data_IF_791366568579
#
_entry.id   IF_791366568579
#
_cell.length_a   1.000
_cell.length_b   1.000
_cell.length_c   1.000
_cell.angle_alpha   90.00
_cell.angle_beta   90.00
_cell.angle_gamma   90.00
#
_symmetry.space_group_name_H-M   'P 1'
#
loop_
_entity.id
_entity.type
_entity.pdbx_description
1 polymer ?
#
# COMPACT_ATOMS: atom_id res chain seq x y z
N UNK A 1 24.31 1.53 -12.18
CA UNK A 1 23.97 0.33 -11.02
C UNK A 1 23.25 1.26 -10.46
N UNK A 2 23.72 2.96 -9.35
CA UNK A 2 23.07 3.50 -8.36
C UNK A 2 21.88 3.94 -8.99
N UNK A 3 22.17 4.82 -10.02
CA UNK A 3 20.91 5.63 -10.62
C UNK A 3 19.82 4.39 -11.09
N UNK A 4 19.76 3.55 -11.28
CA UNK A 4 18.79 2.23 -11.59
C UNK A 4 18.15 1.62 -10.22
N UNK A 5 18.77 1.89 -9.11
CA UNK A 5 18.29 1.33 -8.18
C UNK A 5 17.52 2.53 -7.62
N UNK A 6 17.53 4.16 -7.55
CA UNK A 6 17.17 5.09 -7.37
C UNK A 6 16.13 5.00 -7.78
N UNK A 7 16.37 5.37 -9.45
CA UNK A 7 14.79 5.09 -10.33
C UNK A 7 13.81 3.81 -10.08
N UNK A 8 14.23 2.52 -9.74
CA UNK A 8 12.91 1.56 -9.33
C UNK A 8 12.71 1.60 -8.12
N UNK A 9 13.53 2.89 -7.13
CA UNK A 9 12.82 2.92 -6.12
C UNK A 9 11.63 4.11 -6.09
N UNK A 10 11.76 5.03 -6.50
CA UNK A 10 11.10 5.66 -7.71
C UNK A 10 9.78 4.85 -8.18
N UNK A 11 9.80 4.96 -8.77
CA UNK A 11 8.87 3.40 -9.53
C UNK A 11 8.43 2.58 -8.76
N UNK A 12 8.90 1.93 -7.68
CA UNK A 12 8.37 0.82 -6.54
C UNK A 12 7.12 2.08 -5.55
N UNK A 13 8.10 3.04 -5.07
CA UNK A 13 6.93 3.93 -3.98
C UNK A 13 5.78 4.59 -5.25
N UNK A 14 5.91 4.63 -6.65
CA UNK A 14 4.82 5.19 -7.24
C UNK A 14 3.61 3.98 -7.27
N UNK A 15 4.24 2.83 -7.33
CA UNK A 15 3.56 1.38 -7.53
C UNK A 15 2.57 1.37 -6.30
N UNK A 16 3.20 1.90 -5.59
CA UNK A 16 2.61 0.94 -3.86
C UNK A 16 1.26 2.21 -3.85
N UNK A 17 1.67 3.19 -4.42
CA UNK A 17 0.56 4.38 -4.11
C UNK A 17 -0.47 4.35 -5.26
N UNK A 18 -0.20 3.71 -6.52
CA UNK A 18 -1.15 4.33 -7.99
C UNK A 18 -2.10 2.78 -7.23
N UNK A 19 -1.25 1.41 -7.30
CA UNK A 19 -2.16 0.28 -7.39
C UNK A 19 -3.45 -0.01 -6.41
N UNK A 20 -3.57 0.40 -5.02
CA UNK A 20 -5.15 0.85 -3.96
C UNK A 20 -5.70 1.79 -4.65
N UNK A 21 -5.22 2.92 -4.96
CA UNK A 21 -5.86 3.88 -5.18
C UNK A 21 -6.70 3.15 -6.74
N UNK A 22 -6.12 2.70 -7.95
CA UNK A 22 -6.73 2.26 -9.08
C UNK A 22 -7.84 1.39 -8.55
N UNK A 23 -7.58 0.40 -7.96
CA UNK A 23 -8.26 -0.83 -7.59
C UNK A 23 -10.10 -0.26 -6.71
N UNK A 24 -9.65 1.06 -5.65
CA UNK A 24 -10.39 1.64 -5.20
C UNK A 24 -11.29 2.46 -6.11
N UNK A 25 -10.74 3.01 -6.89
CA UNK A 25 -11.60 3.58 -7.89
C UNK A 25 -12.25 2.94 -9.35
N UNK A 26 -12.02 1.77 -9.69
CA UNK A 26 -12.78 1.01 -10.39
C UNK A 26 -13.83 -0.13 -9.66
N UNK A 27 -13.75 -0.57 -7.95
CA UNK A 27 -14.38 -1.52 -7.22
C UNK A 27 -15.74 -0.69 -6.65
N UNK A 28 -16.44 -1.81 -7.18
CA UNK A 28 -18.05 -1.61 -6.27
C UNK A 28 -18.03 -1.62 -5.15
N UNK A 29 -18.57 0.04 -4.12
CA UNK A 29 -18.71 0.01 -2.93
C UNK A 29 -18.91 -1.48 -1.90
N UNK A 30 -19.51 -2.04 -2.61
CA UNK A 30 -19.98 -3.28 -2.01
C UNK A 30 -18.90 -4.48 -1.81
N UNK A 31 -17.83 -3.98 -2.84
CA UNK A 31 -16.48 -5.38 -2.83
C UNK A 31 -15.10 -4.88 -2.71
N UNK A 32 -15.67 -3.68 -2.38
CA UNK A 32 -13.71 -2.63 -2.32
C UNK A 32 -13.14 -2.66 -1.35
N UNK A 33 -13.85 -3.52 -0.31
CA UNK A 33 -13.10 -4.15 0.97
C UNK A 33 -12.30 -5.48 0.19
N UNK A 34 -13.03 -6.42 0.07
CA UNK A 34 -12.37 -7.76 -0.65
C UNK A 34 -11.23 -7.27 -1.24
N UNK A 35 -11.19 -6.58 -1.95
CA UNK A 35 -10.14 -6.11 -3.50
C UNK A 35 -9.51 -5.39 -2.73
N UNK A 36 -9.56 -4.97 -1.38
CA UNK A 36 -8.46 -4.03 -0.90
C UNK A 36 -7.47 -4.89 -0.32
N UNK A 37 -7.91 -5.95 0.20
CA UNK A 37 -7.58 -7.10 1.20
C UNK A 37 -6.90 -8.14 0.44
N UNK A 38 -6.93 -8.69 -0.92
CA UNK A 38 -6.41 -9.28 -1.87
C UNK A 38 -4.83 -8.38 -2.69
N UNK A 39 -4.48 -7.47 -2.24
CA UNK A 39 -3.73 -6.55 -2.69
C UNK A 39 -2.21 -7.01 -1.33
N UNK A 40 -2.18 -7.41 -0.72
CA UNK A 40 -0.89 -7.64 0.26
C UNK A 40 -0.80 -9.42 -0.27
N UNK A 41 -2.00 -9.96 -0.64
CA UNK A 41 -1.55 -11.52 -1.28
C UNK A 41 -0.96 -11.72 -2.61
N UNK A 42 -1.78 -10.88 -3.52
CA UNK A 42 -0.79 -10.77 -4.74
C UNK A 42 0.50 -10.13 -4.28
N UNK A 43 0.72 -9.61 -3.53
CA UNK A 43 2.23 -8.68 -3.26
C UNK A 43 3.24 -10.12 -3.14
N UNK A 44 2.77 -11.01 -2.03
CA UNK A 44 3.43 -12.31 -1.56
C UNK A 44 3.46 -13.23 -2.50
N UNK A 45 2.34 -13.51 -3.27
CA UNK A 45 2.38 -14.65 -4.43
C UNK A 45 3.76 -14.24 -5.64
N UNK A 46 3.82 -12.73 -6.02
CA UNK A 46 4.93 -11.97 -6.76
C UNK A 46 6.03 -12.11 -6.00
N UNK A 47 6.17 -11.69 -4.63
CA UNK A 47 7.43 -12.23 -4.58
C UNK A 47 7.99 -14.02 -4.35
N UNK A 48 7.42 -14.75 -4.19
CA UNK A 48 7.36 -16.35 -4.26
C UNK A 48 7.86 -16.42 -5.87
N UNK A 49 7.36 -15.87 -6.78
CA UNK A 49 7.28 -16.13 -8.00
C UNK A 49 8.70 -15.33 -8.37
N UNK A 50 9.23 -14.23 -7.58
CA UNK A 50 10.45 -13.60 -7.75
C UNK A 50 11.83 -14.13 -7.45
N UNK A 51 11.57 -14.95 -6.35
CA UNK A 51 12.31 -15.66 -5.92
C UNK A 51 12.83 -17.55 -6.14
N UNK A 52 11.42 -17.90 -6.73
CA UNK A 52 11.66 -19.13 -7.91
C UNK A 52 12.15 -18.31 -8.80
N UNK A 53 11.82 -17.84 -9.64
CA UNK A 53 12.15 -17.14 -10.54
C UNK A 53 14.14 -16.70 -10.54
N UNK A 54 14.41 -16.29 -9.67
CA UNK A 54 15.67 -16.02 -9.33
C UNK A 54 16.81 -16.82 -8.85
N UNK A 55 16.18 -18.62 -9.17
CA UNK A 55 16.71 -19.28 -8.32
C UNK A 55 16.93 -20.51 -10.26
N UNK A 56 16.15 -20.27 -10.80
CA UNK A 56 16.17 -20.52 -12.21
C UNK A 56 16.91 -20.29 -12.88
N UNK A 57 16.31 -19.07 -13.02
CA UNK A 57 17.21 -17.84 -14.09
C UNK A 57 18.49 -17.78 -13.92
N UNK A 58 19.61 -17.90 -15.17
CA UNK A 58 20.56 -17.18 -14.16
C UNK A 58 21.08 -15.64 -14.51
N UNK A 59 21.94 -15.10 -13.74
CA UNK A 59 21.78 -13.69 -13.33
C UNK A 59 21.98 -12.78 -14.45
N UNK A 60 22.86 -13.28 -15.76
CA UNK A 60 22.60 -12.10 -16.93
C UNK A 60 21.65 -12.40 -17.29
N UNK A 61 20.53 -13.24 -17.75
CA UNK A 61 19.04 -13.41 -18.31
C UNK A 61 18.19 -13.03 -17.49
N UNK A 62 18.25 -13.16 -16.29
CA UNK A 62 17.61 -12.78 -15.44
C UNK A 62 16.84 -10.94 -15.61
N UNK A 63 17.40 -9.98 -15.75
CA UNK A 63 17.03 -8.27 -16.33
C UNK A 63 16.05 -8.81 -17.51
N UNK A 64 16.56 -8.95 -18.32
CA UNK A 64 16.26 -10.02 -19.54
C UNK A 64 14.67 -10.77 -19.51
N UNK A 65 14.50 -11.54 -18.68
CA UNK A 65 13.22 -12.41 -17.98
C UNK A 65 12.21 -11.66 -17.70
N UNK A 66 12.84 -10.93 -16.69
CA UNK A 66 11.99 -10.01 -15.79
C UNK A 66 11.62 -8.77 -16.78
N UNK A 67 12.16 -8.42 -17.51
CA UNK A 67 11.39 -7.50 -18.72
C UNK A 67 10.54 -7.40 -19.36
N UNK A 68 10.19 -8.59 -19.55
CA UNK A 68 8.91 -9.49 -20.15
C UNK A 68 7.62 -8.77 -19.54
N UNK A 69 7.71 -8.91 -18.07
CA UNK A 69 6.71 -8.69 -17.25
C UNK A 69 6.56 -7.83 -17.22
N UNK A 70 7.09 -6.43 -16.73
CA UNK A 70 6.37 -4.93 -17.26
C UNK A 70 5.95 -4.89 -18.68
N UNK A 71 6.97 -5.40 -19.60
CA UNK A 71 5.90 -5.25 -20.70
C UNK A 71 4.33 -5.91 -21.16
N UNK A 72 4.62 -7.12 -20.56
CA UNK A 72 3.09 -7.47 -20.57
C UNK A 72 1.93 -6.87 -20.05
N UNK A 73 2.54 -6.48 -18.62
CA UNK A 73 1.29 -5.92 -18.01
C UNK A 73 1.23 -4.38 -18.56
N UNK A 74 1.90 -3.78 -19.06
CA UNK A 74 1.62 -2.23 -19.85
C UNK A 74 1.28 -2.33 -20.93
N UNK A 75 1.31 -3.60 -21.94
CA UNK A 75 0.27 -3.87 -22.83
C UNK A 75 -0.78 -4.20 -22.38
N UNK A 76 -1.00 -5.02 -21.41
CA UNK A 76 -2.46 -5.28 -20.43
C UNK A 76 -3.18 -4.37 -20.13
N UNK A 77 -2.35 -3.01 -19.92
CA UNK A 77 -3.32 -1.76 -19.65
C UNK A 77 -3.64 -0.69 -20.35
N UNK A 78 -2.75 -0.93 -21.60
CA UNK A 78 -3.00 -0.02 -22.57
C UNK A 78 -4.52 -1.04 -23.52
N UNK A 79 -5.19 -1.44 -22.97
CA UNK A 79 -6.85 -2.07 -23.37
C UNK A 79 -7.66 -1.62 -22.09
N UNK A 80 -7.36 -1.21 -20.92
CA UNK A 80 -8.01 -0.82 -19.53
C UNK A 80 -8.40 0.38 -20.11
N UNK A 81 -9.96 0.69 -20.03
CA UNK A 81 -10.40 2.30 -20.12
C UNK A 81 -9.73 3.11 -18.85
N UNK A 82 -9.44 4.09 -18.74
CA UNK A 82 -9.65 5.23 -17.96
C UNK A 82 -10.16 5.22 -16.77
N UNK A 83 -9.99 4.90 -15.73
CA UNK A 83 -10.46 5.16 -14.58
C UNK A 83 -12.05 6.74 -14.78
N UNK A 84 -13.37 5.97 -14.20
CA UNK A 84 -14.60 7.27 -14.32
C UNK A 84 -13.91 8.47 -13.35
N UNK A 85 -13.82 8.21 -12.48
CA UNK A 85 -12.87 9.49 -11.47
C UNK A 85 -12.32 10.13 -12.19
N UNK A 86 -11.15 9.67 -13.03
CA UNK A 86 -10.07 10.59 -13.61
C UNK A 86 -10.91 11.55 -15.15
N UNK A 87 -11.56 10.91 -15.77
CA UNK A 87 -12.27 10.94 -16.85
C UNK A 87 -13.25 12.20 -16.21
N UNK A 88 -13.94 12.09 -15.00
CA UNK A 88 -14.87 13.25 -14.23
C UNK A 88 -14.31 14.13 -13.85
N UNK A 89 -12.77 14.53 -13.61
CA UNK A 89 -12.14 15.48 -13.73
C UNK A 89 -11.50 16.15 -14.32
N UNK A 90 -11.16 15.17 -15.48
CA UNK A 90 -10.68 15.95 -16.68
C UNK A 90 -11.95 16.41 -17.56
N UNK A 91 -13.74 17.09 -17.29
CA UNK A 91 -15.05 17.28 -17.50
C UNK A 91 -15.02 16.75 -18.77
N UNK A 92 -14.32 15.28 -18.87
CA UNK A 92 -14.89 14.04 -19.90
C UNK A 92 -15.96 13.49 -19.65
N UNK A 93 -17.51 13.83 -19.18
CA UNK A 93 -18.41 13.07 -18.97
C UNK A 93 -18.81 12.38 -19.91
N UNK A 94 -18.83 12.07 -21.18
CA UNK A 94 -19.54 10.99 -21.70
C UNK A 94 -18.27 9.53 -21.82
N UNK A 95 -16.93 10.19 -21.91
CA UNK A 95 -15.93 9.32 -21.89
C UNK A 95 -16.04 8.22 -20.42
N UNK A 96 -16.22 9.11 -19.29
CA UNK A 96 -16.56 8.55 -17.94
C UNK A 96 -17.78 7.67 -17.87
N UNK A 97 -18.85 7.82 -18.18
CA UNK A 97 -19.56 6.90 -18.21
C UNK A 97 -19.60 5.60 -18.71
N UNK A 98 -19.11 5.63 -20.69
CA UNK A 98 -18.63 4.67 -20.47
C UNK A 98 -17.45 3.45 -20.20
N UNK A 99 -16.50 4.16 -19.35
CA UNK A 99 -15.74 3.47 -18.58
C UNK A 99 -16.46 3.19 -17.36
N UNK A 100 -17.40 3.54 -16.83
CA UNK A 100 -18.38 3.21 -15.86
C UNK A 100 -18.86 1.88 -16.17
N UNK A 101 -19.80 1.99 -17.52
CA UNK A 101 -20.14 0.81 -17.83
C UNK A 101 -19.51 -0.53 -18.31
N UNK A 102 -18.00 -0.38 -18.64
CA UNK A 102 -17.40 -1.41 -18.83
C UNK A 102 -16.56 -2.34 -17.36
N UNK A 103 -16.75 -1.29 -16.52
CA UNK A 103 -16.20 -1.87 -15.24
C UNK A 103 -17.70 -2.52 -14.22
N UNK A 104 -18.64 -1.83 -14.29
CA UNK A 104 -20.04 -2.19 -14.18
C UNK A 104 -20.58 -3.56 -15.06
N UNK A 105 -19.78 -3.70 -16.10
CA UNK A 105 -20.80 -5.03 -17.34
C UNK A 105 -21.77 -4.66 -17.89
N UNK A 106 -22.29 -3.48 -17.41
CA UNK A 106 -23.10 -2.59 -18.25
C UNK A 106 -23.51 -2.88 -19.62
N UNK A 107 -24.09 -3.82 -20.78
CA UNK A 107 -23.92 -3.88 -22.33
C UNK A 107 -24.94 -3.67 -22.73
N UNK A 108 -25.06 -1.76 -23.28
CA UNK A 108 -26.36 -1.22 -23.79
C UNK A 108 -26.19 0.27 -24.02
N UNK A 109 -26.25 0.55 -25.21
CA UNK A 109 -26.58 2.14 -24.98
C UNK A 109 -27.37 2.96 -24.81
N UNK A 110 -28.96 2.02 -25.16
CA UNK A 110 -30.27 2.36 -25.17
C UNK A 110 -30.82 2.10 -23.68
N UNK A 111 -30.30 1.24 -22.90
CA UNK A 111 -31.57 0.72 -21.71
C UNK A 111 -30.55 0.77 -20.41
N UNK A 112 -30.27 1.80 -20.14
CA UNK A 112 -29.29 1.91 -18.40
C UNK A 112 -30.18 1.54 -17.44
N UNK A 113 -29.82 0.45 -16.30
CA UNK A 113 -30.94 0.52 -15.39
C UNK A 113 -30.45 1.83 -14.35
N UNK A 114 -32.08 2.31 -14.20
CA UNK A 114 -31.91 3.90 -13.09
C UNK A 114 -30.74 3.36 -12.40
N UNK A 115 -30.71 2.53 -11.58
CA UNK A 115 -29.47 2.10 -10.94
C UNK A 115 -27.96 2.91 -11.06
N UNK A 116 -27.60 2.78 -12.20
CA UNK A 116 -27.12 2.92 -12.51
C UNK A 116 -26.52 4.27 -12.62
N UNK A 117 -27.47 4.91 -13.59
CA UNK A 117 -28.13 6.64 -13.82
C UNK A 117 -27.91 6.92 -12.60
N UNK A 118 -28.15 6.95 -11.07
CA UNK A 118 -28.51 7.30 -10.00
C UNK A 118 -27.10 7.38 -9.31
N UNK A 119 -25.97 6.16 -9.93
CA UNK A 119 -25.16 5.86 -9.10
C UNK A 119 -23.60 7.21 -10.30
N UNK A 120 -24.05 7.23 -11.38
CA UNK A 120 -23.34 8.18 -12.25
C UNK A 120 -23.24 9.30 -11.65
N UNK A 121 -24.91 9.75 -11.74
CA UNK A 121 -25.00 10.99 -11.00
C UNK A 121 -24.48 11.48 -9.78
N UNK A 122 -24.77 10.87 -8.66
CA UNK A 122 -23.64 10.74 -7.56
C UNK A 122 -22.80 10.87 -7.72
N UNK A 123 -21.54 10.20 -8.23
CA UNK A 123 -20.33 10.56 -8.07
C UNK A 123 -20.10 11.47 -8.93
N UNK A 124 -20.43 11.94 -10.10
CA UNK A 124 -20.65 13.48 -11.00
C UNK A 124 -20.39 14.58 -10.04
N UNK A 125 -22.31 14.62 -9.24
CA UNK A 125 -22.18 15.58 -8.08
C UNK A 125 -20.89 15.51 -7.08
N UNK A 126 -20.89 14.24 -6.73
CA UNK A 126 -19.35 14.46 -5.66
C UNK A 126 -18.01 15.01 -5.84
N UNK A 127 -18.11 14.66 -7.61
CA UNK A 127 -16.58 15.55 -7.93
C UNK A 127 -16.65 16.75 -8.37
N UNK A 128 -17.68 17.42 -8.83
CA UNK A 128 -18.26 18.65 -9.33
C UNK A 128 -18.25 19.33 -7.60
N UNK A 129 -18.82 18.98 -6.61
CA UNK A 129 -18.73 19.45 -5.58
C UNK A 129 -16.99 19.70 -4.87
N UNK A 130 -16.42 18.55 -4.87
CA UNK A 130 -14.56 18.40 -4.76
C UNK A 130 -14.24 20.05 -5.78
N UNK A 131 -14.17 19.81 -6.62
CA UNK A 131 -13.97 20.84 -7.77
C UNK A 131 -14.13 22.01 -6.87
N UNK A 132 -15.53 22.72 -6.91
CA UNK A 132 -16.04 23.79 -5.87
C UNK A 132 -15.43 23.78 -4.82
N UNK A 133 -15.11 23.60 -3.69
CA UNK A 133 -14.77 23.57 -2.45
C UNK A 133 -13.12 24.05 -2.72
N UNK A 134 -12.44 23.31 -3.72
CA UNK A 134 -11.19 23.62 -3.86
C UNK A 134 -10.96 25.05 -4.57
N UNK A 135 -11.20 25.44 -5.70
CA UNK A 135 -11.60 26.49 -6.59
C UNK A 135 -12.19 28.01 -5.12
N UNK A 136 -12.37 27.72 -4.07
CA UNK A 136 -13.15 28.22 -3.23
C UNK A 136 -12.05 28.79 -1.83
N UNK A 137 -10.85 27.47 -2.38
CA UNK A 137 -9.86 27.78 -0.92
C UNK A 137 -8.32 27.91 -1.88
N UNK A 138 -8.56 28.05 -2.65
CA UNK A 138 -7.26 28.42 -3.43
C UNK A 138 -7.09 29.77 -4.57
N UNK A 139 -7.54 31.03 -3.99
CA UNK A 139 -7.59 32.25 -4.17
C UNK A 139 -6.28 32.83 -4.55
N UNK A 140 -5.28 32.75 -6.00
CA UNK A 140 -3.98 33.16 -5.60
C UNK A 140 -3.69 34.75 -5.51
N UNK A 141 -4.97 35.56 -4.88
CA UNK A 141 -5.20 36.61 -4.73
C UNK A 141 -4.48 36.44 -3.05
N UNK A 142 -4.67 35.43 -2.60
CA UNK A 142 -4.66 35.38 -1.21
C UNK A 142 -3.07 35.24 -0.85
N UNK A 143 -2.29 34.91 -1.40
CA UNK A 143 -0.26 34.50 -1.69
C UNK A 143 -0.17 35.72 -1.84
N UNK A 144 -0.49 36.96 -2.46
CA UNK A 144 -0.18 38.22 -2.61
C UNK A 144 -0.34 39.38 -1.62
N UNK A 145 -1.32 38.82 -0.31
CA UNK A 145 -2.11 39.83 0.23
C UNK A 145 -1.44 39.38 1.54
N UNK A 146 -0.56 40.27 2.50
CA UNK A 146 -0.35 39.91 3.62
C UNK A 146 -0.23 38.84 5.22
N UNK A 147 0.69 38.79 5.29
CA UNK A 147 1.15 37.83 6.43
C UNK A 147 0.27 38.41 7.37
N UNK A 148 -0.98 37.76 7.61
CA UNK A 148 -1.41 38.11 8.97
C UNK A 148 -2.56 36.79 9.20
N UNK A 149 -2.45 36.20 8.54
CA UNK A 149 -2.68 35.18 9.73
C UNK A 149 -2.47 34.48 11.11
N UNK A 150 -3.29 35.24 11.66
CA UNK A 150 -3.67 35.05 13.63
C UNK A 150 -5.43 35.63 13.34
N UNK A 151 -6.06 34.39 13.67
CA UNK A 151 -7.48 34.03 14.01
C UNK A 151 -8.52 34.81 14.41
N UNK A 152 -9.65 35.34 14.52
CA UNK A 152 -10.34 34.19 14.57
C UNK A 152 -11.69 33.45 13.79
N UNK A 153 -12.15 32.53 13.72
CA UNK A 153 -12.99 31.91 13.58
C UNK A 153 -14.18 31.70 14.52
N UNK A 154 -14.86 33.36 14.52
CA UNK A 154 -15.63 33.49 16.01
C UNK A 154 -16.87 34.31 15.52
N UNK A 155 -17.05 34.82 14.13
CA UNK A 155 -18.18 35.57 13.85
C UNK A 155 -19.39 35.07 13.00
N UNK A 156 -19.26 34.07 12.69
CA UNK A 156 -20.10 33.19 11.86
C UNK A 156 -21.32 32.43 12.07
N UNK A 157 -21.54 32.54 13.37
CA UNK A 157 -22.83 32.22 13.89
C UNK A 157 -24.31 32.67 14.20
N UNK A 158 -24.20 33.72 13.32
CA UNK A 158 -25.21 34.59 13.62
C UNK A 158 -25.91 35.37 12.42
N UNK A 159 -26.29 35.07 11.39
CA UNK A 159 -27.49 35.13 10.09
C UNK A 159 -27.59 34.20 9.31
N UNK A 160 -28.65 33.15 9.67
CA UNK A 160 -29.14 32.59 8.44
C UNK A 160 -30.80 32.25 8.86
N UNK A 161 -31.33 33.24 9.36
CA UNK A 161 -33.14 32.91 9.11
C UNK A 161 -33.50 33.51 8.34
N UNK A 162 -34.07 32.92 6.97
CA UNK A 162 -35.09 33.03 6.22
C UNK A 162 -35.25 32.65 4.95
N UNK A 163 -35.71 31.84 4.30
CA UNK A 163 -36.49 31.09 3.03
C UNK A 163 -35.58 29.71 2.90
N UNK A 164 -36.16 28.82 3.39
CA UNK A 164 -37.05 28.05 2.02
C UNK A 164 -35.98 26.77 1.16
N UNK A 165 -36.69 25.76 1.48
CA UNK A 165 -35.84 24.47 0.37
C UNK A 165 -34.92 23.94 0.61
N UNK A 166 -34.75 22.66 0.99
CA UNK A 166 -33.94 21.51 1.12
C UNK A 166 -32.98 21.71 0.41
N UNK A 167 -31.63 22.04 0.91
CA UNK A 167 -30.34 21.61 0.27
C UNK A 167 -29.46 20.73 1.28
N UNK A 168 -28.76 19.65 1.33
CA UNK A 168 -28.38 18.88 2.96
C UNK A 168 -27.07 19.75 2.60
N UNK A 169 -26.65 20.64 3.57
CA UNK A 169 -25.52 21.19 4.05
C UNK A 169 -24.11 20.50 4.32
N UNK A 170 -23.65 19.91 3.55
CA UNK A 170 -22.38 19.08 3.79
C UNK A 170 -21.06 20.22 3.68
N UNK A 171 -20.50 20.52 4.82
CA UNK A 171 -19.14 21.68 4.40
C UNK A 171 -18.32 20.98 3.33
N UNK A 172 -17.61 22.51 2.89
CA UNK A 172 -16.75 22.23 1.86
C UNK A 172 -15.57 21.60 1.95
N UNK A 173 -14.94 20.16 0.99
CA UNK A 173 -13.97 19.85 1.10
C UNK A 173 -12.70 20.80 1.77
N UNK A 174 -12.36 19.85 2.65
CA UNK A 174 -10.65 21.05 3.00
C UNK A 174 -9.84 20.56 1.68
N UNK A 175 -8.70 21.92 1.42
CA UNK A 175 -7.24 21.18 0.63
C UNK A 175 -6.35 20.64 1.91
N UNK A 176 -5.75 20.06 1.36
CA UNK A 176 -4.27 19.12 2.08
C UNK A 176 -3.99 20.01 3.41
N UNK A 177 -3.73 21.30 3.22
CA UNK A 177 -3.19 22.40 4.35
C UNK A 177 -4.24 22.39 5.62
N UNK A 178 -5.44 22.69 4.60
CA UNK A 178 -6.63 23.29 6.10
C UNK A 178 -7.52 21.90 6.33
N UNK A 179 -6.99 20.59 5.70
CA UNK A 179 -7.49 19.32 6.49
C UNK A 179 -6.41 18.71 7.51
N UNK A 180 -5.09 18.89 7.25
CA UNK A 180 -3.86 18.99 8.37
C UNK A 180 -4.34 20.43 9.23
N UNK A 181 -4.85 21.10 8.92
CA UNK A 181 -5.65 22.60 10.27
C UNK A 181 -6.45 21.92 11.18
N UNK A 182 -7.50 21.00 10.95
CA UNK A 182 -8.48 20.21 11.85
C UNK A 182 -7.84 19.43 12.87
N UNK A 183 -8.19 19.54 13.96
CA UNK A 183 -7.43 18.99 15.55
C UNK A 183 -7.22 17.57 15.26
N UNK A 184 -9.14 16.71 14.88
CA UNK A 184 -9.15 15.00 14.67
C UNK A 184 -8.48 14.81 13.86
N UNK A 185 -8.24 15.07 12.45
CA UNK A 185 -7.61 14.91 10.99
C UNK A 185 -6.10 14.80 11.50
N UNK A 186 -5.01 15.98 11.84
CA UNK A 186 -4.04 16.01 12.32
C UNK A 186 -3.72 14.73 13.38
N UNK A 187 -4.52 14.70 14.27
CA UNK A 187 -3.94 13.55 15.05
C UNK A 187 -4.35 12.05 14.98
N UNK A 188 -5.31 11.84 13.53
CA UNK A 188 -5.21 11.06 12.85
C UNK A 188 -3.94 10.30 11.84
N UNK A 189 -3.81 11.53 11.24
CA UNK A 189 -2.17 11.85 10.28
C UNK A 189 -1.17 11.11 10.88
N UNK A 190 -1.31 11.96 12.50
CA UNK A 190 -0.09 11.77 13.53
C UNK A 190 0.25 10.44 13.84
N UNK A 191 -0.78 9.59 13.94
CA UNK A 191 -0.93 8.05 14.31
C UNK A 191 -0.67 7.45 13.47
N UNK A 192 -1.18 7.80 12.01
CA UNK A 192 -1.12 6.77 10.81
C UNK A 192 0.50 7.10 10.30
N UNK A 193 0.97 8.06 10.41
CA UNK A 193 2.08 8.22 9.72
C UNK A 193 3.31 7.80 10.73
N UNK A 194 3.25 7.69 12.22
CA UNK A 194 3.99 7.02 13.26
C UNK A 194 3.99 5.24 12.91
N UNK A 195 2.88 5.12 13.00
CA UNK A 195 2.29 3.52 12.67
C UNK A 195 3.33 2.95 11.73
N UNK A 196 3.23 3.48 10.56
CA UNK A 196 4.19 3.28 9.18
C UNK A 196 5.96 3.95 9.60
N UNK A 197 5.81 4.65 10.24
CA UNK A 197 7.33 4.46 10.28
C UNK A 197 8.07 3.16 11.67
N UNK A 198 7.01 3.16 12.58
CA UNK A 198 6.87 1.89 13.96
C UNK A 198 7.13 0.53 12.66
N UNK A 199 6.59 0.54 12.00
CA UNK A 199 6.49 -1.00 10.43
C UNK A 199 7.91 -0.86 10.10
N UNK A 200 8.36 0.10 9.46
CA UNK A 200 9.69 0.28 8.92
C UNK A 200 11.19 -0.11 10.17
N UNK A 201 10.80 0.81 11.24
CA UNK A 201 12.01 0.41 12.49
C UNK A 201 11.99 -0.87 12.79
N UNK A 202 11.15 -2.04 12.23
CA UNK A 202 10.96 -3.06 12.69
C UNK A 202 12.37 -4.39 11.64
N UNK A 203 12.33 -3.14 11.12
CA UNK A 203 13.62 -3.88 9.80
C UNK A 203 12.54 -5.08 9.01
N UNK A 204 11.89 -5.42 9.01
CA UNK A 204 11.26 -6.96 8.22
C UNK A 204 11.61 -6.48 7.23
N UNK A 205 11.42 -5.83 6.26
CA UNK A 205 11.61 -4.94 4.78
C UNK A 205 12.80 -5.57 4.83
N UNK A 206 14.32 -5.08 5.17
CA UNK A 206 15.56 -5.04 5.52
C UNK A 206 15.90 -6.62 5.24
N UNK A 207 15.41 -7.19 6.39
CA UNK A 207 16.19 -8.78 6.44
C UNK A 207 14.93 -9.48 5.74
N UNK A 208 13.86 -9.20 4.73
CA UNK A 208 13.31 -9.93 3.83
C UNK A 208 14.46 -9.48 2.24
N UNK A 209 15.05 -8.64 2.31
CA UNK A 209 15.85 -8.16 1.50
C UNK A 209 17.43 -8.99 0.72
N UNK A 210 17.56 -8.71 2.53
CA UNK A 210 19.18 -9.66 2.63
C UNK A 210 19.32 -11.21 2.95
N UNK A 211 17.70 -11.55 2.98
CA UNK A 211 17.44 -13.46 3.73
C UNK A 211 18.63 -14.24 3.08
N UNK A 212 18.37 -13.92 1.69
CA UNK A 212 19.66 -14.88 1.02
C UNK A 212 21.08 -14.96 1.33
N UNK A 213 21.35 -13.25 2.00
CA UNK A 213 22.86 -13.35 2.53
C UNK A 213 23.15 -13.36 3.55
N UNK A 214 21.86 -13.90 4.57
CA UNK A 214 22.01 -14.03 5.83
C UNK A 214 21.85 -15.52 6.44
N UNK A 215 21.23 -16.20 5.16
CA UNK A 215 21.49 -17.43 4.94
C UNK A 215 22.34 -18.17 4.48
N UNK A 216 23.51 -17.10 3.62
CA UNK A 216 24.89 -17.86 2.92
C UNK A 216 26.11 -17.53 4.30
N UNK A 217 25.81 -16.38 4.71
CA UNK A 217 26.45 -16.30 6.07
C UNK A 217 26.63 -17.51 7.57
N UNK A 218 25.45 -17.68 7.39
CA UNK A 218 24.55 -18.39 8.49
C UNK A 218 25.43 -20.13 7.96
N UNK A 219 25.61 -20.74 6.77
CA UNK A 219 25.74 -22.13 6.33
C UNK A 219 27.28 -21.12 5.54
N UNK A 220 28.63 -20.85 5.33
CA UNK A 220 29.22 -20.81 4.38
C UNK A 220 29.76 -22.00 3.39
N UNK A 221 29.66 -21.92 2.15
CA UNK A 221 30.07 -23.15 1.37
C UNK A 221 31.41 -23.59 1.02
N UNK A 222 32.53 -22.81 1.81
CA UNK A 222 33.63 -23.46 1.74
C UNK A 222 34.50 -23.06 2.84
N UNK A 223 34.50 -24.38 3.86
CA UNK A 223 35.66 -24.02 4.65
C UNK A 223 36.27 -25.98 4.49
N UNK A 224 37.24 -26.06 4.07
CA UNK A 224 37.63 -27.18 4.22
C UNK A 224 37.71 -28.16 5.69
N UNK A 225 36.77 -27.80 6.83
CA UNK A 225 36.51 -28.25 8.04
C UNK A 225 35.13 -27.60 8.07
N UNK A 226 33.79 -27.06 7.79
CA UNK A 226 32.10 -26.77 7.42
C UNK A 226 31.79 -27.99 6.97
N UNK A 227 30.98 -28.87 7.73
CA UNK A 227 29.90 -29.42 7.89
C UNK A 227 29.21 -28.99 6.13
N UNK A 228 28.64 -29.95 5.03
CA UNK A 228 27.76 -28.93 3.93
C UNK A 228 26.68 -28.33 4.72
N UNK A 229 26.07 -27.26 3.57
CA UNK A 229 25.17 -26.58 3.98
C UNK A 229 23.50 -27.70 3.81
N UNK A 230 23.13 -27.90 4.91
CA UNK A 230 21.51 -28.75 4.96
C UNK A 230 20.70 -27.94 3.60
N UNK A 231 20.70 -26.63 3.48
CA UNK A 231 19.62 -26.13 2.37
C UNK A 231 20.68 -25.12 1.86
N UNK A 232 20.65 -24.81 0.38
CA UNK A 232 21.19 -23.88 -0.13
C UNK A 232 20.33 -22.55 0.29
N UNK A 233 20.82 -21.56 0.10
CA UNK A 233 20.55 -20.17 0.84
C UNK A 233 18.75 -20.23 -0.23
N UNK A 234 18.85 -20.04 -1.87
CA UNK A 234 18.26 -19.98 -2.78
C UNK A 234 16.92 -20.68 -2.43
N UNK A 235 16.95 -22.09 -1.56
CA UNK A 235 15.65 -22.87 -1.63
C UNK A 235 15.15 -22.34 -0.29
N UNK A 236 15.83 -22.01 0.82
CA UNK A 236 15.53 -21.56 2.11
C UNK A 236 14.77 -19.84 2.16
N UNK A 237 15.67 -19.09 1.07
CA UNK A 237 14.51 -17.69 0.81
C UNK A 237 13.39 -17.74 -0.23
N UNK A 238 12.99 -19.08 -0.70
CA UNK A 238 11.77 -19.47 -1.22
C UNK A 238 10.89 -19.79 0.33
N UNK A 239 11.43 -20.91 1.01
CA UNK A 239 10.48 -21.36 2.18
C UNK A 239 9.68 -19.78 2.78
N UNK A 240 10.89 -19.21 3.28
CA UNK A 240 10.58 -18.00 3.69
C UNK A 240 9.69 -17.25 3.18
N UNK A 241 9.33 -16.95 1.63
CA UNK A 241 8.44 -16.07 1.13
C UNK A 241 7.34 -17.19 0.76
N UNK A 242 7.01 -18.23 1.01
CA UNK A 242 5.89 -19.25 1.54
C UNK A 242 5.21 -19.36 2.41
N UNK A 243 6.44 -19.00 3.41
CA UNK A 243 6.07 -18.84 5.33
C UNK A 243 5.39 -17.48 5.44
N UNK A 244 6.09 -16.92 4.68
CA UNK A 244 5.37 -14.98 4.64
C UNK A 244 4.04 -14.99 3.69
N UNK A 245 3.82 -15.75 2.54
CA UNK A 245 2.49 -15.90 1.64
C UNK A 245 1.36 -16.48 2.91
N UNK A 246 1.63 -17.61 3.23
CA UNK A 246 0.21 -18.34 4.04
C UNK A 246 0.54 -16.94 5.40
N UNK A 247 1.38 -16.81 6.11
CA UNK A 247 0.97 -15.94 7.37
C UNK A 247 0.07 -14.54 7.11
N UNK A 248 0.00 -14.03 5.27
CA UNK A 248 -0.77 -13.34 5.22
C UNK A 248 -2.09 -13.54 4.40
N UNK A 249 -2.65 -14.73 4.19
CA UNK A 249 -3.63 -15.90 4.32
C UNK A 249 -4.16 -15.66 5.61
N UNK A 250 -3.60 -16.05 6.49
CA UNK A 250 -3.71 -16.16 8.34
C UNK A 250 -4.32 -14.75 8.06
N UNK A 251 -3.51 -13.76 8.58
CA UNK A 251 -3.70 -12.37 8.58
C UNK A 251 -5.06 -11.87 8.23
N UNK A 252 -5.77 -12.46 7.31
CA UNK A 252 -7.14 -11.61 6.64
C UNK A 252 -8.03 -12.66 7.25
N UNK A 253 -7.93 -13.59 7.66
CA UNK A 253 -9.06 -14.79 8.43
C UNK A 253 -9.22 -13.68 9.99
N UNK A 254 -7.87 -13.25 10.55
CA UNK A 254 -7.79 -13.08 11.90
C UNK A 254 -7.61 -11.46 11.88
N UNK A 255 -7.71 -10.79 10.99
CA UNK A 255 -8.10 -9.10 11.04
C UNK A 255 -9.34 -8.84 11.57
N UNK A 256 -10.32 -9.40 11.08
CA UNK A 256 -12.03 -9.52 11.43
C UNK A 256 -12.49 -10.11 12.51
N UNK A 257 -11.72 -10.89 13.15
CA UNK A 257 -11.96 -11.95 14.46
C UNK A 257 -11.27 -10.85 15.32
N UNK A 258 -10.11 -10.92 15.85
CA UNK A 258 -9.11 -10.45 16.88
C UNK A 258 -8.97 -9.28 17.39
N UNK A 259 -9.15 -8.16 16.13
CA UNK A 259 -9.24 -6.84 16.17
C UNK A 259 -7.58 -6.60 16.15
N UNK A 260 -7.49 -5.91 15.27
CA UNK A 260 -6.08 -4.94 14.71
C UNK A 260 -5.05 -4.43 15.77
N UNK A 261 -5.62 -3.73 16.64
CA UNK A 261 -4.76 -3.36 17.66
C UNK A 261 -3.84 -4.88 18.55
N UNK A 262 -4.90 -6.15 18.88
CA UNK A 262 -4.52 -7.00 19.81
C UNK A 262 -3.91 -7.83 18.53
N UNK A 263 -3.97 -7.66 17.37
CA UNK A 263 -3.14 -8.42 16.43
C UNK A 263 -1.28 -7.62 15.87
N UNK A 264 -1.20 -6.48 16.41
CA UNK A 264 0.01 -5.59 16.52
C UNK A 264 0.77 -5.96 17.34
N UNK A 265 0.06 -5.66 18.49
CA UNK A 265 0.98 -6.25 19.83
C UNK A 265 1.17 -7.84 19.75
N UNK A 266 0.41 -8.80 19.38
CA UNK A 266 1.13 -9.92 18.80
C UNK A 266 2.06 -10.33 18.34
N UNK A 267 2.09 -9.48 16.90
CA UNK A 267 3.13 -9.42 15.68
C UNK A 267 4.47 -9.36 16.60
N UNK A 268 4.24 -7.46 16.55
CA UNK A 268 5.71 -7.26 17.40
C UNK A 268 6.42 -7.72 18.33
N UNK A 269 5.46 -8.18 18.97
CA UNK A 269 6.00 -9.63 20.18
C UNK A 269 6.77 -10.73 19.67
N UNK A 270 6.06 -11.62 18.91
CA UNK A 270 6.43 -12.09 18.07
C UNK A 270 7.81 -12.00 17.05
N UNK A 271 7.93 -11.09 16.46
CA UNK A 271 9.06 -10.74 15.51
C UNK A 271 10.09 -10.56 16.77
N UNK A 272 9.64 -10.35 17.61
CA UNK A 272 11.19 -9.57 18.75
C UNK A 272 11.64 -10.87 19.58
N UNK A 273 10.67 -11.96 19.87
CA UNK A 273 11.17 -13.35 20.19
C UNK A 273 12.03 -13.86 18.97
N UNK A 274 11.66 -13.84 17.85
CA UNK A 274 12.44 -14.59 16.50
C UNK A 274 13.54 -13.73 16.18
N UNK A 275 13.87 -12.44 16.48
CA UNK A 275 14.87 -11.69 16.45
C UNK A 275 15.77 -11.56 17.85
N UNK A 276 15.34 -12.10 18.99
CA UNK A 276 16.34 -12.33 19.71
C UNK A 276 16.85 -13.51 19.42
N UNK A 277 15.95 -14.37 18.92
CA UNK A 277 16.55 -15.84 18.96
C UNK A 277 17.23 -15.95 17.62
N UNK A 278 17.44 -14.97 16.75
CA UNK A 278 17.99 -15.19 15.69
C UNK A 278 19.67 -13.82 16.05
N UNK A 279 19.85 -12.93 16.96
CA UNK A 279 20.94 -12.55 17.22
C UNK A 279 21.30 -13.08 18.41
N UNK A 280 20.84 -14.09 19.75
CA UNK A 280 21.45 -15.41 20.21
C UNK A 280 22.21 -16.25 18.89
N UNK A 281 21.91 -16.93 18.02
CA UNK A 281 22.35 -17.62 17.10
C UNK A 281 23.71 -16.82 16.84
N UNK A 282 23.58 -15.52 16.46
CA UNK A 282 24.52 -15.05 15.56
C UNK A 282 25.58 -14.84 16.48
N UNK A 283 25.22 -14.45 18.27
CA UNK A 283 26.89 -13.93 18.88
C UNK A 283 27.12 -15.00 19.55
N UNK A 284 26.56 -16.26 19.85
CA UNK A 284 26.90 -17.65 20.70
C UNK A 284 27.30 -19.01 19.42
N UNK A 285 26.98 -19.08 18.62
CA UNK A 285 26.89 -20.36 17.98
C UNK A 285 27.38 -20.19 16.10
N UNK A 286 27.79 -18.82 15.46
CA UNK A 286 28.34 -18.78 14.96
C UNK A 286 30.01 -18.34 14.90
N UNK A 287 30.52 -18.29 16.10
CA UNK A 287 31.67 -18.18 16.18
C UNK A 287 32.38 -19.92 17.38
N UNK A 288 31.33 -20.41 17.54
CA UNK A 288 31.66 -21.65 17.94
C UNK A 288 31.97 -22.86 16.38
N UNK A 289 33.32 -23.42 16.58
CA UNK A 289 34.07 -23.94 15.34
C UNK A 289 33.16 -25.62 15.14
N UNK A 290 32.38 -25.95 16.51
CA UNK A 290 31.78 -27.43 16.45
C UNK A 290 30.40 -27.57 16.64
N UNK A 291 29.75 -26.45 16.09
CA UNK A 291 28.19 -26.41 15.76
C UNK A 291 27.20 -27.84 15.46
N UNK A 292 26.40 -28.43 15.87
CA UNK A 292 25.60 -29.35 15.42
C UNK A 292 24.69 -29.05 14.35
N UNK A 293 24.23 -29.80 13.48
CA UNK A 293 23.69 -29.65 12.03
C UNK A 293 22.79 -28.91 12.63
N UNK A 294 21.92 -28.86 13.61
CA UNK A 294 20.39 -28.95 13.75
C UNK A 294 20.30 -27.18 14.46
N UNK A 295 21.72 -26.59 14.55
CA UNK A 295 21.81 -25.05 14.71
C UNK A 295 22.26 -24.62 12.85
N UNK A 296 22.37 -25.04 12.39
CA UNK A 296 22.01 -24.24 11.01
C UNK A 296 20.62 -24.64 10.26
N UNK A 297 19.46 -25.05 10.77
CA UNK A 297 18.41 -24.67 10.62
C UNK A 297 17.94 -23.21 11.55
N UNK A 298 18.40 -23.53 12.61
CA UNK A 298 18.13 -22.21 13.80
C UNK A 298 17.67 -20.76 13.04
N UNK A 299 18.65 -19.97 12.37
CA UNK A 299 18.24 -18.73 11.77
C UNK A 299 17.37 -18.86 10.75
N UNK A 300 17.48 -20.19 9.81
CA UNK A 300 16.29 -20.54 9.27
C UNK A 300 14.63 -20.54 9.61
N UNK A 301 14.41 -20.70 10.37
CA UNK A 301 13.13 -21.16 11.40
C UNK A 301 13.25 -20.21 12.47
N UNK A 302 13.91 -19.21 12.58
CA UNK A 302 14.00 -18.43 13.18
C UNK A 302 13.37 -16.70 12.43
N UNK A 303 14.04 -17.05 11.29
CA UNK A 303 13.70 -15.87 10.33
C UNK A 303 12.40 -16.30 9.75
N UNK A 304 12.23 -17.35 9.54
CA UNK A 304 10.59 -17.89 8.96
C UNK A 304 9.17 -17.60 10.15
N UNK A 305 9.88 -17.81 11.57
CA UNK A 305 8.88 -17.38 12.68
C UNK A 305 8.62 -16.13 12.21
N UNK A 306 9.60 -15.34 12.49
CA UNK A 306 9.47 -13.66 12.17
C UNK A 306 8.82 -12.81 11.45
N UNK A 307 8.58 -13.84 10.42
CA UNK A 307 8.43 -13.18 9.02
C UNK A 307 6.86 -13.54 8.93
N UNK A 308 6.27 -14.99 9.56
CA UNK A 308 4.83 -15.37 10.04
C UNK A 308 4.55 -14.51 10.70
N UNK A 309 5.13 -14.01 11.81
CA UNK A 309 4.17 -12.95 12.71
C UNK A 309 4.13 -11.52 12.30
N UNK A 310 5.28 -11.04 11.27
CA UNK A 310 5.60 -10.09 11.15
C UNK A 310 4.03 -9.98 9.75
N UNK A 311 3.78 -10.97 9.37
CA UNK A 311 3.28 -10.76 8.11
C UNK A 311 1.51 -10.77 8.69
N UNK A 312 1.00 -11.58 10.08
CA UNK A 312 -0.29 -11.77 10.60
C UNK A 312 -0.30 -10.37 11.21
N UNK A 313 0.39 -9.38 11.55
CA UNK A 313 0.45 -7.87 12.22
C UNK A 313 0.78 -7.14 11.33
N UNK A 314 2.02 -6.47 11.32
CA UNK A 314 3.07 -5.86 10.94
C UNK A 314 2.97 -5.16 9.52
N UNK A 315 2.77 -6.30 8.91
CA UNK A 315 2.67 -6.23 7.00
C UNK A 315 1.59 -5.99 6.50
N UNK A 316 0.23 -6.10 7.33
CA UNK A 316 -0.79 -5.62 6.76
C UNK A 316 -1.62 -5.17 7.57
N UNK A 317 -1.67 -4.83 8.98
CA UNK A 317 -2.53 -3.78 9.52
C UNK A 317 -2.14 -2.00 9.69
N UNK A 318 -0.92 -2.10 9.53
CA UNK A 318 -1.04 -0.37 9.33
C UNK A 318 -0.95 0.08 8.19
N UNK A 319 -1.20 -0.39 7.14
CA UNK A 319 -1.63 -0.14 5.80
C UNK A 319 -3.01 -0.33 5.62
N UNK A 320 -3.66 -1.04 6.27
CA UNK A 320 -5.23 -0.76 6.70
C UNK A 320 -5.68 0.43 7.23
N UNK A 321 -4.76 0.90 8.84
CA UNK A 321 -5.31 1.81 9.46
C UNK A 321 -5.03 3.05 8.70
N UNK A 322 -4.20 3.09 8.03
CA UNK A 322 -3.91 4.11 7.07
C UNK A 322 -4.38 4.66 6.19
N UNK A 323 -5.04 3.26 5.52
CA UNK A 323 -6.11 3.81 4.44
C UNK A 323 -7.85 3.90 5.02
N UNK A 324 -7.90 3.52 6.48
CA UNK A 324 -8.99 4.33 7.24
C UNK A 324 -9.18 5.17 7.67
N UNK A 325 -7.84 5.64 8.08
CA UNK A 325 -7.31 6.95 9.21
C UNK A 325 -7.42 8.15 8.18
N UNK A 326 -7.18 7.94 6.78
CA UNK A 326 -7.21 8.83 5.65
C UNK A 326 -8.54 9.47 5.22
N UNK A 327 -9.08 10.27 5.57
CA UNK A 327 -10.36 10.34 4.60
C UNK A 327 -10.22 10.30 3.31
N UNK A 328 -11.19 9.74 2.81
CA UNK A 328 -11.55 9.19 1.10
C UNK A 328 -11.14 10.46 0.12
N UNK A 329 -11.13 10.99 0.58
CA UNK A 329 -11.09 12.68 -0.18
C UNK A 329 -9.80 12.96 -0.44
N UNK A 330 -8.41 12.38 -0.31
CA UNK A 330 -7.31 12.95 0.13
C UNK A 330 -6.37 11.63 -0.91
N UNK A 331 -7.34 10.70 -1.56
CA UNK A 331 -6.44 9.68 -2.45
C UNK A 331 -6.47 10.94 -4.03
N UNK A 332 -7.23 11.10 -4.17
CA UNK A 332 -7.68 12.03 -5.35
C UNK A 332 -7.13 13.22 -5.30
N UNK A 333 -6.32 13.65 -4.16
CA UNK A 333 -5.55 15.22 -4.62
C UNK A 333 -4.32 15.14 -5.11
N UNK A 334 -3.90 13.40 -4.62
CA UNK A 334 -2.60 13.46 -5.07
C UNK A 334 -1.85 12.56 -6.69
N UNK A 335 -3.59 12.10 -7.25
CA UNK A 335 -3.61 11.95 -8.62
C UNK A 335 -3.80 12.95 -9.66
N UNK A 336 -3.66 14.71 -8.80
CA UNK A 336 -3.85 15.58 -9.73
C UNK A 336 -2.36 16.35 -9.77
N UNK A 337 -1.32 15.70 -9.96
CA UNK A 337 -0.04 16.38 -10.60
C UNK A 337 1.15 15.08 -11.15
N UNK A 338 0.94 14.85 -12.35
CA UNK A 338 1.82 15.18 -13.40
C UNK A 338 1.41 16.15 -14.39
N UNK A 339 2.03 16.90 -14.79
CA UNK A 339 1.94 17.54 -16.30
C UNK A 339 0.79 18.29 -16.95
N UNK A 340 0.26 19.19 -16.28
CA UNK A 340 -0.30 20.48 -17.43
C UNK A 340 -0.16 21.95 -17.19
N UNK A 341 1.16 22.38 -16.91
CA UNK A 341 1.40 23.64 -17.29
C UNK A 341 1.91 23.45 -18.80
N UNK A 342 1.08 23.29 -20.08
CA UNK A 342 1.64 24.57 -21.24
C UNK A 342 0.57 23.77 -21.63
#
# INVERSE_FOLDING_TARGET
>A
LCVGRVLAGAAGGGIFRITPLFVADIADPRIRGMLGSLLPVCFNVGTVLAFILGTLVPFKTFPLVVLVLPGLFSAAIMFLPETPICLLRAYRNEKAERSLMFYRGVRGHFEKPDSFRHEFQQLKDAIEREKTALDAALSWKDFGNNISMRKPMKALSIDYIGYGSGLSSHPPSPSLLSLSSTKPARRGLAMGMFLMMMNQITGSLALITYASTIFTLASPPSSPTAQPAVLPASLASIGLATVQLLGTIVSLALVDRIGRKILLIVSCLGVTVGYCTLAGYVQFFLPSVSSPIVSQFLPICSLSFSFLMASIGLLTVPFIVMAEVLPSKVGSIFAINPFNQK
#
